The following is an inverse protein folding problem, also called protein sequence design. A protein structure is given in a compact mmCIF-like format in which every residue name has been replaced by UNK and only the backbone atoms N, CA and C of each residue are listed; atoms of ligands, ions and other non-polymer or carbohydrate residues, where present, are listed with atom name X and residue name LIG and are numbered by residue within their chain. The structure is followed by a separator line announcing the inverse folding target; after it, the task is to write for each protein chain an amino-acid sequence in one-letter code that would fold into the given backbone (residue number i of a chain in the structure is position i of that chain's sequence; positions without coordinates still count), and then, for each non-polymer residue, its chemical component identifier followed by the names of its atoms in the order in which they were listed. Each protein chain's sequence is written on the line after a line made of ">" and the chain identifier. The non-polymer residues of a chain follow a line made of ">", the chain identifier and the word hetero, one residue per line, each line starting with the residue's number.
data_IF_268014801337
#
_entry.id   IF_268014801337
#
_cell.length_a   1.000
_cell.length_b   1.000
_cell.length_c   1.000
_cell.angle_alpha   90.00
_cell.angle_beta   90.00
_cell.angle_gamma   90.00
#
_symmetry.space_group_name_H-M   'P 1'
#
loop_
_entity.id
_entity.type
_entity.pdbx_description
1 polymer ?
#
# COMPACT_ATOMS: atom_id res chain seq x y z
N UNK A 1 0.49 24.90 15.02
CA UNK A 1 0.28 23.36 14.67
C UNK A 1 1.02 22.59 15.95
N UNK A 2 0.41 22.30 17.30
CA UNK A 2 1.28 21.76 18.15
C UNK A 2 1.94 20.46 17.55
N UNK A 3 3.92 20.91 18.17
CA UNK A 3 4.58 20.18 18.19
C UNK A 3 4.28 18.64 18.13
N UNK A 4 3.35 18.17 19.27
CA UNK A 4 2.90 16.73 19.72
C UNK A 4 2.30 16.04 18.26
N UNK A 5 1.31 17.21 17.40
CA UNK A 5 0.68 16.75 16.28
C UNK A 5 1.34 16.31 15.31
N UNK A 6 2.47 17.15 15.25
CA UNK A 6 3.66 16.95 13.86
C UNK A 6 4.28 15.55 14.27
N UNK A 7 4.83 15.15 15.23
CA UNK A 7 5.91 14.66 15.45
C UNK A 7 5.08 12.86 16.22
N UNK A 8 3.71 12.71 16.52
CA UNK A 8 3.09 11.34 16.90
C UNK A 8 1.63 11.60 15.74
N UNK A 9 0.64 12.51 15.60
CA UNK A 9 -0.14 12.00 14.66
C UNK A 9 0.19 12.23 13.34
N UNK A 10 0.67 13.19 12.86
CA UNK A 10 0.91 13.28 11.47
C UNK A 10 1.66 11.92 10.86
N UNK A 11 2.53 11.31 11.47
CA UNK A 11 3.46 10.23 10.51
C UNK A 11 2.62 9.22 10.70
N UNK A 12 1.53 8.53 11.73
CA UNK A 12 0.97 7.69 11.70
C UNK A 12 -0.64 8.05 10.77
N UNK A 13 -1.17 9.07 10.46
CA UNK A 13 -2.29 9.38 9.92
C UNK A 13 -1.63 9.08 8.28
N UNK A 14 -0.59 9.59 8.17
CA UNK A 14 -0.16 9.21 7.05
C UNK A 14 0.38 7.81 6.27
N UNK A 15 1.03 7.14 7.13
CA UNK A 15 1.04 5.82 7.08
C UNK A 15 -0.19 5.43 7.15
N UNK A 16 -1.60 5.79 7.72
CA UNK A 16 -2.58 4.80 7.81
C UNK A 16 -3.46 4.99 6.45
N UNK A 17 -3.52 6.08 5.77
CA UNK A 17 -3.94 6.71 4.68
C UNK A 17 -3.48 6.10 3.43
N UNK A 18 -2.17 5.26 3.55
CA UNK A 18 -1.03 4.58 1.93
C UNK A 18 -1.78 3.40 2.55
N UNK A 19 -1.78 3.14 3.53
CA UNK A 19 -2.11 1.24 4.46
C UNK A 19 -3.72 1.43 3.60
N UNK A 20 -4.96 2.06 3.88
CA UNK A 20 -6.13 1.99 3.37
C UNK A 20 -6.10 1.65 2.09
N UNK A 21 -5.30 2.86 1.24
CA UNK A 21 -5.56 2.91 -0.63
C UNK A 21 -5.25 1.60 -0.62
N UNK A 22 -4.08 1.09 -0.37
CA UNK A 22 -3.39 0.22 -0.93
C UNK A 22 -3.71 -1.49 -0.91
N UNK A 23 -4.11 -1.33 0.53
CA UNK A 23 -4.21 -2.68 1.45
C UNK A 23 -5.33 -3.41 1.60
N UNK A 24 -6.24 -2.52 1.32
CA UNK A 24 -7.85 -2.84 1.79
C UNK A 24 -9.01 -2.66 0.76
N UNK A 25 -8.66 -2.16 -0.14
CA UNK A 25 -9.79 -1.06 -0.85
C UNK A 25 -10.93 -1.42 -1.33
N UNK A 26 -10.82 -2.81 -1.71
CA UNK A 26 -12.18 -3.55 -2.02
C UNK A 26 -12.88 -4.30 -0.92
N UNK A 27 -12.01 -4.05 0.48
CA UNK A 27 -12.64 -4.74 1.52
C UNK A 27 -12.08 -6.40 1.83
N UNK A 28 -12.07 -7.40 0.53
CA UNK A 28 -12.62 -8.13 0.39
C UNK A 28 -11.36 -9.03 1.17
N UNK A 29 -10.29 -8.72 0.59
CA UNK A 29 -9.25 -9.27 1.85
C UNK A 29 -8.77 -9.32 3.53
N UNK A 30 -9.85 -8.09 3.87
CA UNK A 30 -9.87 -7.91 5.04
C UNK A 30 -11.24 -9.53 5.63
N UNK A 31 -12.01 -9.41 5.01
CA UNK A 31 -13.05 -10.73 5.07
C UNK A 31 -12.60 -11.54 5.34
N UNK A 32 -11.93 -12.35 4.02
CA UNK A 32 -10.80 -13.33 3.23
C UNK A 32 -9.94 -13.62 4.69
N UNK A 33 -9.48 -12.66 5.05
CA UNK A 33 -7.68 -12.90 5.99
C UNK A 33 -8.28 -12.71 7.33
N UNK A 34 -9.32 -12.16 8.10
CA UNK A 34 -9.16 -12.21 9.30
C UNK A 34 -11.00 -12.25 9.81
N UNK A 35 -12.18 -12.36 8.64
CA UNK A 35 -12.93 -13.02 9.44
C UNK A 35 -13.67 -14.31 8.98
N UNK A 36 -13.10 -15.13 7.90
CA UNK A 36 -13.44 -16.24 7.78
C UNK A 36 -13.15 -17.39 8.37
N UNK A 37 -12.67 -16.95 9.43
CA UNK A 37 -12.18 -17.97 10.73
C UNK A 37 -12.84 -17.85 12.20
N UNK A 38 -13.79 -16.55 12.16
CA UNK A 38 -14.72 -16.73 13.16
C UNK A 38 -13.97 -15.17 14.12
N UNK A 39 -15.04 -14.76 15.24
CA UNK A 39 -14.62 -13.37 15.70
C UNK A 39 -13.15 -13.46 16.53
N UNK A 40 -13.04 -14.11 17.27
CA UNK A 40 -11.78 -14.05 18.18
C UNK A 40 -10.39 -14.10 17.58
N UNK A 41 -10.41 -15.22 16.61
CA UNK A 41 -9.14 -15.15 15.35
C UNK A 41 -9.10 -14.24 14.88
N UNK A 42 -10.35 -13.30 14.09
CA UNK A 42 -10.17 -12.33 13.50
C UNK A 42 -9.57 -10.86 14.29
N UNK A 43 -10.01 -10.51 15.74
CA UNK A 43 -9.65 -9.68 16.80
C UNK A 43 -7.94 -9.85 16.76
N UNK A 44 -7.51 -11.24 17.46
CA UNK A 44 -6.49 -11.45 17.11
C UNK A 44 -5.11 -11.19 16.06
N UNK A 45 -5.82 -11.90 14.53
CA UNK A 45 -5.37 -11.54 13.38
C UNK A 45 -4.87 -9.97 13.43
N UNK A 46 -6.12 -9.19 13.70
CA UNK A 46 -6.03 -7.89 13.10
C UNK A 46 -4.91 -7.23 14.50
N UNK A 47 -5.11 -7.64 15.86
CA UNK A 47 -4.14 -6.91 16.72
C UNK A 47 -2.58 -7.09 16.68
N UNK A 48 -2.35 -8.91 15.85
CA UNK A 48 -0.73 -8.94 15.55
C UNK A 48 -0.84 -8.18 13.99
N UNK A 49 -1.28 -8.10 12.98
CA UNK A 49 -1.14 -7.31 11.81
C UNK A 49 -0.94 -5.57 12.50
N UNK A 50 -1.90 -5.15 13.15
CA UNK A 50 -1.70 -3.60 13.72
C UNK A 50 -0.38 -3.53 14.42
N UNK A 51 0.01 -4.45 15.42
CA UNK A 51 1.43 -4.27 16.02
C UNK A 51 2.41 -4.83 15.05
N UNK A 52 2.50 -5.87 14.32
CA UNK A 52 3.92 -5.98 13.41
C UNK A 52 4.09 -4.83 12.32
N UNK A 53 2.96 -4.38 11.85
CA UNK A 53 2.62 -3.12 11.41
C UNK A 53 3.00 -1.88 11.79
N UNK A 54 2.65 -1.71 12.98
CA UNK A 54 3.44 -0.11 13.87
C UNK A 54 5.04 -0.40 14.02
N UNK A 55 5.05 -1.17 14.16
CA UNK A 55 7.06 -1.98 14.73
C UNK A 55 7.67 -1.93 13.62
N UNK A 56 7.55 -2.28 12.45
CA UNK A 56 8.06 -2.05 11.05
C UNK A 56 8.40 -0.45 11.14
N UNK A 57 6.67 -0.01 10.89
CA UNK A 57 7.01 1.82 11.04
C UNK A 57 8.10 2.38 11.57
N UNK A 58 7.51 1.73 12.82
CA UNK A 58 8.71 2.92 13.96
C UNK A 58 10.66 2.59 13.63
N UNK A 59 11.04 1.27 13.09
CA UNK A 59 12.23 1.02 12.93
C UNK A 59 12.32 1.99 11.71
N UNK A 60 11.61 1.63 10.68
CA UNK A 60 12.05 2.49 9.50
C UNK A 60 11.92 3.68 9.94
N UNK A 61 11.18 4.30 10.66
CA UNK A 61 11.41 5.64 10.84
C UNK A 61 12.86 5.96 12.28
N UNK A 62 12.98 5.16 12.97
CA UNK A 62 14.06 5.14 13.38
C UNK A 62 15.60 4.83 12.65
N UNK A 63 15.16 3.70 11.92
CA UNK A 63 16.34 3.94 10.84
C UNK A 63 16.72 5.40 10.50
N UNK A 64 15.75 5.57 9.68
CA UNK A 64 15.94 7.10 8.79
C UNK A 64 16.17 8.45 9.39
N UNK A 65 16.24 8.56 11.03
CA UNK A 65 16.40 8.84 12.28
C UNK A 65 17.91 8.87 12.50
N UNK A 66 18.23 7.57 12.74
CA UNK A 66 19.89 7.24 12.99
C UNK A 66 20.63 7.86 11.84
N UNK A 67 20.63 7.39 10.66
CA UNK A 67 21.70 7.05 9.26
C UNK A 67 20.87 8.56 8.51
N UNK A 68 20.05 9.56 9.29
CA UNK A 68 19.80 10.77 8.24
C UNK A 68 18.82 10.42 7.02
N UNK A 69 18.57 9.41 6.32
CA UNK A 69 18.42 8.81 5.67
C UNK A 69 16.58 9.65 5.41
N UNK A 70 16.58 10.69 5.02
CA UNK A 70 15.02 11.15 4.86
C UNK A 70 15.07 10.81 3.60
N UNK A 71 15.52 10.64 2.15
CA UNK A 71 15.48 10.90 0.60
C UNK A 71 14.95 8.75 0.68
N UNK A 72 13.93 8.23 0.02
CA UNK A 72 13.60 7.58 -0.80
C UNK A 72 15.36 6.41 -0.84
N UNK A 73 15.91 7.13 -1.64
CA UNK A 73 17.31 6.34 -1.94
C UNK A 73 18.00 6.07 -1.16
N UNK A 74 18.51 7.27 -0.36
CA UNK A 74 19.17 7.23 0.81
C UNK A 74 18.92 5.81 1.87
N UNK A 75 17.52 5.79 2.24
CA UNK A 75 17.00 5.16 3.03
C UNK A 75 17.13 3.49 2.46
N UNK A 76 16.72 3.03 1.41
CA UNK A 76 17.29 1.99 0.76
C UNK A 76 18.59 1.51 0.46
N UNK A 77 19.37 2.69 0.16
CA UNK A 77 20.92 2.47 0.36
C UNK A 77 21.13 1.54 1.77
N UNK A 78 20.95 2.58 2.94
CA UNK A 78 21.01 2.01 3.92
C UNK A 78 20.52 0.90 4.26
N UNK A 79 19.36 0.41 3.87
CA UNK A 79 18.45 -0.80 4.06
C UNK A 79 19.66 -2.38 3.26
N UNK A 80 19.22 -1.77 2.10
CA UNK A 80 20.25 -2.63 1.09
C UNK A 80 21.20 -3.00 0.79
N UNK A 81 22.26 -1.57 1.01
CA UNK A 81 23.26 -1.77 1.04
C UNK A 81 23.36 -1.93 -0.49
N UNK A 82 24.84 -2.31 -1.13
CA UNK A 82 24.73 -2.85 -3.03
C UNK A 82 24.04 -2.68 -3.55
N UNK A 83 22.71 -3.40 -3.47
CA UNK A 83 21.67 -4.36 -4.02
C UNK A 83 20.63 -3.34 -4.04
N UNK A 84 20.71 -2.07 -3.47
CA UNK A 84 19.46 -1.53 -3.81
C UNK A 84 18.84 -1.01 -4.96
N UNK A 85 19.11 -0.96 -6.34
CA UNK A 85 18.69 -0.91 -7.04
C UNK A 85 17.89 -2.21 -7.78
N UNK A 86 17.77 -3.78 -7.27
CA UNK A 86 17.03 -4.49 -7.09
C UNK A 86 15.44 -4.17 -6.74
N UNK A 87 15.83 -3.45 -5.84
CA UNK A 87 14.42 -3.11 -5.41
C UNK A 87 13.94 -2.09 -6.40
N UNK A 88 14.17 -0.89 -6.79
CA UNK A 88 13.69 -0.25 -8.33
C UNK A 88 13.06 -1.30 -9.20
N UNK A 89 13.77 -2.39 -9.33
CA UNK A 89 13.57 -3.19 -10.63
C UNK A 89 12.01 -4.13 -9.84
N UNK A 90 12.05 -4.18 -8.52
CA UNK A 90 10.50 -5.10 -8.24
C UNK A 90 9.56 -3.51 -8.05
N UNK A 91 9.86 -2.71 -7.57
CA UNK A 91 8.68 -1.36 -7.66
C UNK A 91 8.20 -1.06 -9.40
N UNK A 92 9.20 -0.96 -10.63
CA UNK A 92 8.51 -0.80 -11.64
C UNK A 92 7.73 -2.03 -12.01
N UNK A 93 8.38 -3.55 -11.52
CA UNK A 93 7.47 -4.87 -11.92
C UNK A 93 5.89 -4.51 -11.28
N UNK A 94 6.00 -3.91 -9.83
CA UNK A 94 4.87 -3.83 -8.81
C UNK A 94 3.94 -2.91 -9.82
N UNK A 95 4.78 -1.45 -10.42
CA UNK A 95 4.31 -0.45 -10.87
C UNK A 95 3.21 -0.98 -11.95
N UNK A 96 3.87 -1.87 -13.11
CA UNK A 96 2.99 -2.37 -14.08
C UNK A 96 1.78 -3.31 -13.84
N UNK A 97 2.21 -4.22 -12.68
CA UNK A 97 1.09 -4.94 -12.05
C UNK A 97 0.09 -4.75 -11.93
N UNK A 98 0.10 -3.33 -10.85
CA UNK A 98 -0.95 -2.57 -10.06
C UNK A 98 -2.00 -1.54 -11.72
N UNK A 99 -1.17 -1.51 -12.49
CA UNK A 99 -1.77 -0.76 -13.66
C UNK A 99 -2.37 -1.67 -14.50
N UNK A 100 -1.61 -2.71 -14.52
CA UNK A 100 -2.69 -4.00 -15.30
C UNK A 100 -3.90 -4.68 -14.64
N UNK A 101 -3.61 -4.73 -13.42
CA UNK A 101 -5.06 -5.20 -12.46
C UNK A 101 -6.06 -4.25 -12.77
N UNK A 102 -5.99 -3.12 -12.37
CA UNK A 102 -6.69 -1.77 -12.01
C UNK A 102 -7.07 -1.47 -13.48
N UNK A 103 -6.62 -1.56 -14.58
CA UNK A 103 -7.06 -1.50 -15.84
C UNK A 103 -7.93 -2.65 -16.06
N UNK A 104 -7.88 -3.79 -15.59
CA UNK A 104 -8.86 -5.31 -15.73
C UNK A 104 -9.87 -5.26 -15.30
N UNK A 105 -9.77 -4.68 -13.86
CA UNK A 105 -11.00 -4.61 -13.45
C UNK A 105 -12.03 -3.14 -13.71
N UNK A 106 -11.28 -2.04 -13.91
CA UNK A 106 -12.25 -0.77 -14.61
C UNK A 106 -12.84 -1.66 -16.34
N UNK A 107 -12.34 -2.38 -16.81
CA UNK A 107 -12.91 -3.11 -18.41
C UNK A 107 -14.09 -3.55 -17.33
N UNK A 108 -13.72 -4.90 -16.91
CA UNK A 108 -14.89 -5.53 -16.17
C UNK A 108 -16.01 -4.87 -15.69
N UNK A 109 -16.07 -3.59 -14.85
CA UNK A 109 -17.03 -3.02 -13.96
C UNK A 109 -17.54 -2.06 -15.02
N UNK A 110 -17.03 -1.75 -16.21
CA UNK A 110 -17.36 -1.29 -17.54
C UNK A 110 -18.54 -1.95 -18.42
N UNK A 111 -17.91 -3.46 -18.55
CA UNK A 111 -18.45 -4.11 -19.03
C UNK A 111 -19.90 -5.15 -18.42
N UNK A 112 -19.55 -5.07 -17.36
CA UNK A 112 -20.73 -5.87 -16.19
C UNK A 112 -21.86 -4.30 -15.89
N UNK A 113 -21.82 -3.29 -15.61
CA UNK A 113 -22.59 -2.49 -15.27
C UNK A 113 -23.26 -1.77 -16.46
N UNK A 114 -22.19 -1.24 -17.49
CA UNK A 114 -23.03 -0.48 -18.84
C UNK A 114 -22.78 -1.05 -20.24
N UNK A 115 -22.58 -2.77 -19.85
CA UNK A 115 -22.72 -3.38 -21.24
C UNK A 115 -21.96 -2.80 -22.40
N UNK A 116 -20.80 -1.91 -22.06
CA UNK A 116 -20.11 -1.74 -23.30
C UNK A 116 -19.20 -2.75 -23.34
N UNK A 117 -18.01 -2.23 -24.66
CA UNK A 117 -16.79 -3.45 -24.44
C UNK A 117 -15.72 -2.94 -23.53
N UNK A 118 -14.92 -4.29 -22.86
CA UNK A 118 -13.75 -3.52 -22.08
C UNK A 118 -12.91 -3.00 -22.45
N UNK A 119 -12.73 -2.78 -23.60
CA UNK A 119 -11.87 -2.24 -24.07
C UNK A 119 -11.90 -0.44 -23.79
N UNK A 120 -13.28 -0.32 -23.87
CA UNK A 120 -13.47 1.24 -23.24
C UNK A 120 -13.23 1.31 -22.19
N UNK A 121 -13.59 0.36 -20.80
CA UNK A 121 -13.08 1.07 -19.58
C UNK A 121 -11.80 1.00 -19.47
N UNK A 122 -10.87 0.13 -20.32
CA UNK A 122 -9.59 0.09 -19.97
C UNK A 122 -8.81 0.99 -20.45
N UNK A 123 -9.47 1.64 -21.36
CA UNK A 123 -8.96 2.93 -22.62
C UNK A 123 -9.42 4.00 -21.83
N UNK A 124 -10.40 4.50 -21.11
CA UNK A 124 -10.97 5.87 -20.18
C UNK A 124 -9.75 5.62 -18.84
N UNK A 125 -9.69 4.56 -18.35
CA UNK A 125 -8.75 4.30 -17.18
C UNK A 125 -7.05 4.74 -17.54
N UNK A 126 -6.71 4.27 -18.44
CA UNK A 126 -5.06 5.03 -18.90
C UNK A 126 -5.37 6.09 -19.16
N UNK A 127 -6.24 6.41 -20.17
CA UNK A 127 -6.63 8.26 -20.34
C UNK A 127 -6.27 8.76 -19.20
N UNK A 128 -7.15 8.28 -17.82
CA UNK A 128 -7.17 9.14 -16.65
C UNK A 128 -5.83 9.10 -15.90
N UNK A 129 -5.42 8.03 -15.82
CA UNK A 129 -3.79 7.94 -15.13
C UNK A 129 -2.66 8.62 -15.94
N UNK A 130 -2.82 8.69 -17.26
CA UNK A 130 -1.69 9.48 -18.19
C UNK A 130 -1.58 10.91 -17.78
#
# INVERSE_FOLDING_TARGET
>A
MNRFIRIYLLPGAVLQSVIIAGGYGTGREVVEYFTAQGLYSGLLGLAVASISMALIFCVCLEISRVFKAYNYRTFFQVLLGRNWFLFEIVAGLMFMLVIAVIGSAAGEVMSSELGLPPIVGVAMMLAAVT
#
